data_IF_729172860199
#
_entry.id   IF_729172860199
#
_cell.length_a   1.000
_cell.length_b   1.000
_cell.length_c   1.000
_cell.angle_alpha   90.00
_cell.angle_beta   90.00
_cell.angle_gamma   90.00
#
_symmetry.space_group_name_H-M   'P 1'
#
loop_
_entity.id
_entity.type
_entity.pdbx_description
1 polymer ?
#
# COMPACT_ATOMS: atom_id res chain seq x y z
N UNK A 1 -9.24 -12.46 8.44
CA UNK A 1 -9.59 -13.72 7.19
C UNK A 1 -9.45 -14.90 7.29
N UNK A 2 -9.12 -16.44 6.61
CA UNK A 2 -9.69 -17.35 6.98
C UNK A 2 -8.09 -17.67 8.14
N UNK A 3 -7.19 -17.86 7.23
CA UNK A 3 -5.87 -17.68 8.31
C UNK A 3 -6.13 -16.91 9.90
N UNK A 4 -6.54 -16.14 9.84
CA UNK A 4 -6.47 -14.76 11.17
C UNK A 4 -7.84 -15.49 12.23
N UNK A 5 -9.01 -16.04 11.72
CA UNK A 5 -10.11 -15.93 12.46
C UNK A 5 -10.50 -17.42 12.30
N UNK A 6 -9.66 -18.57 11.10
CA UNK A 6 -10.52 -19.56 10.65
C UNK A 6 -11.29 -19.68 9.68
N UNK A 7 -11.58 -20.95 9.10
CA UNK A 7 -12.65 -21.10 8.25
C UNK A 7 -14.23 -21.64 8.88
N UNK A 8 -14.74 -20.92 9.09
CA UNK A 8 -16.09 -21.05 9.73
C UNK A 8 -17.27 -20.11 9.31
N UNK A 9 -18.16 -20.74 9.22
CA UNK A 9 -19.51 -20.02 9.12
C UNK A 9 -19.19 -18.38 9.44
N UNK A 10 -18.81 -18.15 10.51
CA UNK A 10 -19.17 -16.74 10.51
C UNK A 10 -18.27 -16.14 10.08
N UNK A 11 -16.85 -16.97 9.53
CA UNK A 11 -15.87 -16.11 8.72
C UNK A 11 -16.12 -15.99 7.23
N UNK A 12 -16.99 -16.93 6.98
CA UNK A 12 -17.28 -17.18 5.44
C UNK A 12 -18.43 -15.93 5.37
N UNK A 13 -19.48 -16.01 6.18
CA UNK A 13 -20.66 -15.18 6.19
C UNK A 13 -19.78 -13.38 5.96
N UNK A 14 -18.90 -13.06 6.51
CA UNK A 14 -18.20 -11.61 6.54
C UNK A 14 -17.39 -11.90 5.07
N UNK A 15 -16.95 -12.59 4.24
CA UNK A 15 -15.71 -12.48 3.36
C UNK A 15 -17.11 -12.50 2.08
N UNK A 16 -18.33 -13.07 2.22
CA UNK A 16 -19.35 -12.80 1.22
C UNK A 16 -20.15 -11.30 1.84
N UNK A 17 -20.17 -10.81 2.72
CA UNK A 17 -20.49 -9.65 2.74
C UNK A 17 -19.40 -8.49 2.23
N UNK A 18 -17.89 -8.75 2.75
CA UNK A 18 -17.14 -7.88 2.13
C UNK A 18 -17.09 -7.94 0.90
N UNK A 19 -17.19 -9.29 -0.28
CA UNK A 19 -17.50 -9.13 -1.08
C UNK A 19 -18.64 -7.77 -1.89
N UNK A 20 -19.94 -8.12 -1.45
CA UNK A 20 -20.94 -7.17 -2.02
C UNK A 20 -20.66 -5.68 -2.12
N UNK A 21 -19.92 -5.52 -0.50
CA UNK A 21 -19.31 -3.96 -0.10
C UNK A 21 -18.00 -3.92 -1.94
N UNK A 22 -17.17 -4.64 -1.57
CA UNK A 22 -16.48 -4.42 -3.16
C UNK A 22 -16.69 -4.28 -4.14
N UNK A 23 -17.79 -5.05 -4.19
CA UNK A 23 -18.58 -5.35 -5.90
C UNK A 23 -19.02 -3.56 -6.04
N UNK A 24 -20.00 -3.26 -4.70
CA UNK A 24 -20.62 -1.69 -5.27
C UNK A 24 -19.14 -0.18 -5.18
N UNK A 25 -18.34 -0.90 -4.65
CA UNK A 25 -17.14 0.23 -5.30
C UNK A 25 -16.66 0.25 -6.10
N UNK A 26 -16.68 -1.00 -6.73
CA UNK A 26 -16.19 -0.93 -8.45
C UNK A 26 -17.59 -0.52 -9.01
N UNK A 27 -18.32 -0.84 -8.63
CA UNK A 27 -19.43 -0.08 -9.64
C UNK A 27 -19.52 1.63 -9.11
N UNK A 28 -18.89 2.14 -8.28
CA UNK A 28 -19.03 3.40 -7.90
C UNK A 28 -17.99 3.87 -8.44
N UNK A 29 -17.20 3.17 -9.27
CA UNK A 29 -15.67 3.74 -10.02
C UNK A 29 -14.36 3.36 -8.93
N UNK A 30 -14.50 3.07 -8.03
CA UNK A 30 -13.43 2.56 -7.17
C UNK A 30 -12.82 1.78 -7.28
N UNK A 31 -11.12 1.61 -7.46
CA UNK A 31 -10.07 0.46 -7.83
C UNK A 31 -9.59 0.42 -6.37
N UNK A 32 -9.47 -1.27 -6.50
CA UNK A 32 -8.65 -1.76 -5.16
C UNK A 32 -6.94 -2.04 -5.43
N UNK A 33 -6.54 -1.95 -4.28
CA UNK A 33 -4.83 -2.05 -4.26
C UNK A 33 -4.34 -2.80 -3.58
N UNK A 34 -3.52 -3.35 -3.73
CA UNK A 34 -2.77 -4.59 -2.49
C UNK A 34 -2.11 -3.67 -1.14
N UNK A 35 -2.17 -3.81 -0.54
CA UNK A 35 -1.36 -3.55 0.97
C UNK A 35 -0.51 -4.93 1.46
N UNK A 36 -0.03 -5.49 1.14
CA UNK A 36 0.56 -6.94 1.06
C UNK A 36 -0.94 -7.72 2.09
N UNK A 37 -1.01 -9.03 2.69
CA UNK A 37 -1.61 -9.77 3.25
C UNK A 37 -1.64 -9.04 4.80
N UNK A 38 -0.58 -9.75 5.32
CA UNK A 38 -0.02 -8.94 6.66
C UNK A 38 0.57 -7.50 7.17
N UNK A 39 0.21 -7.33 6.00
CA UNK A 39 0.94 -5.96 6.31
C UNK A 39 2.34 -5.57 6.42
N UNK A 40 3.49 -6.09 5.83
CA UNK A 40 4.61 -6.64 5.77
C UNK A 40 5.72 -5.80 5.52
N UNK A 41 7.12 -5.36 5.99
CA UNK A 41 7.99 -4.58 5.51
C UNK A 41 8.61 -5.51 4.86
N UNK A 42 8.33 -5.23 3.33
CA UNK A 42 9.21 -5.82 2.19
C UNK A 42 10.46 -5.54 2.32
N UNK A 43 11.05 -4.12 2.04
CA UNK A 43 12.46 -3.80 2.91
C UNK A 43 13.28 -5.05 3.54
N UNK A 44 12.37 -5.40 4.09
CA UNK A 44 13.42 -6.20 5.54
C UNK A 44 12.82 -7.77 5.09
N UNK A 45 11.70 -7.91 4.50
CA UNK A 45 11.39 -9.14 4.32
C UNK A 45 12.24 -10.17 3.35
N UNK A 46 12.91 -11.71 3.70
CA UNK A 46 13.08 -12.36 2.98
C UNK A 46 11.92 -12.45 1.29
N UNK A 47 13.04 -13.00 0.67
CA UNK A 47 11.42 -13.35 -0.88
C UNK A 47 10.59 -14.25 -0.41
N UNK A 48 11.30 -15.43 0.45
CA UNK A 48 10.37 -16.31 0.70
C UNK A 48 9.06 -16.01 1.59
N UNK A 49 9.66 -15.10 2.21
CA UNK A 49 8.21 -14.13 3.45
C UNK A 49 7.18 -13.64 2.35
N UNK A 50 7.98 -12.77 1.65
CA UNK A 50 7.04 -11.89 0.11
C UNK A 50 6.02 -12.76 -0.39
N UNK A 51 6.65 -14.44 -0.46
CA UNK A 51 5.88 -15.40 -1.40
C UNK A 51 4.71 -16.25 -0.97
N UNK A 52 5.00 -15.72 0.87
CA UNK A 52 4.26 -17.15 1.45
C UNK A 52 2.90 -15.49 1.65
N UNK A 53 3.13 -14.22 2.17
CA UNK A 53 2.24 -13.58 2.19
C UNK A 53 1.41 -13.39 0.80
N UNK A 54 2.15 -13.28 -0.28
CA UNK A 54 1.25 -12.39 -1.19
C UNK A 54 0.58 -14.22 -1.60
N UNK A 55 1.03 -15.86 -1.04
CA UNK A 55 0.41 -16.82 -1.36
C UNK A 55 -1.14 -16.40 -0.74
N UNK A 56 -0.96 -16.42 0.66
CA UNK A 56 -2.22 -16.06 1.57
C UNK A 56 -3.05 -14.81 0.99
N UNK A 57 -2.42 -13.45 0.59
CA UNK A 57 -3.81 -12.57 0.04
C UNK A 57 -4.31 -13.44 -1.31
N UNK A 58 -3.85 -13.64 -1.93
CA UNK A 58 -4.03 -14.21 -3.28
C UNK A 58 -5.46 -15.25 -2.83
N UNK A 59 -4.81 -15.82 -2.12
CA UNK A 59 -6.00 -16.74 -1.55
C UNK A 59 -7.45 -16.63 -1.05
N UNK A 60 -6.89 -15.26 -0.11
CA UNK A 60 -7.90 -14.75 0.69
C UNK A 60 -8.87 -13.37 0.59
N UNK A 61 -7.85 -12.96 -0.29
CA UNK A 61 -8.29 -11.18 -0.29
C UNK A 61 -8.40 -11.23 -2.12
N UNK A 62 -7.52 -11.70 -3.04
CA UNK A 62 -8.06 -11.36 -4.35
C UNK A 62 -9.53 -12.41 -4.70
N UNK A 63 -10.05 -13.12 -4.19
CA UNK A 63 -10.91 -13.64 -4.34
C UNK A 63 -12.56 -12.83 -4.20
N UNK A 64 -12.02 -11.45 -3.19
CA UNK A 64 -13.11 -10.69 -2.96
C UNK A 64 -13.15 -9.57 -3.55
N UNK A 65 -11.62 -8.91 -3.85
CA UNK A 65 -11.10 -7.18 -4.72
C UNK A 65 -11.50 -7.99 -6.14
N UNK A 66 -10.86 -8.88 -6.41
CA UNK A 66 -10.43 -9.26 -7.49
C UNK A 66 -8.66 -8.82 -8.56
N UNK A 67 -7.96 -9.08 -9.60
CA UNK A 67 -7.29 -8.86 -10.19
C UNK A 67 -6.67 -7.46 -9.30
N UNK A 68 -5.73 -7.47 -8.62
CA UNK A 68 -5.35 -6.05 -8.65
C UNK A 68 -3.33 -6.04 -9.31
N UNK A 69 -3.05 -5.06 -9.85
CA UNK A 69 -2.02 -4.30 -10.38
C UNK A 69 -1.10 -3.04 -9.69
N UNK A 70 -1.95 -2.90 -8.65
CA UNK A 70 -1.14 -1.58 -7.40
C UNK A 70 -0.61 -2.20 -6.55
N UNK A 71 0.79 -2.07 -6.18
CA UNK A 71 1.25 -2.47 -4.83
C UNK A 71 1.66 -1.30 -4.15
N UNK A 72 0.86 -0.62 -3.06
CA UNK A 72 1.04 -0.15 -1.84
C UNK A 72 2.29 -0.60 -0.44
N UNK A 73 3.56 -0.32 -0.70
CA UNK A 73 4.27 -0.96 0.67
C UNK A 73 3.88 -0.43 1.42
N UNK A 74 3.59 -1.29 2.59
CA UNK A 74 3.34 -0.94 4.30
C UNK A 74 4.39 -0.18 4.52
N UNK A 75 4.23 0.33 5.30
CA UNK A 75 5.52 1.62 5.62
C UNK A 75 6.05 2.34 4.61
N UNK A 76 5.53 2.42 3.77
CA UNK A 76 6.77 2.43 2.52
C UNK A 76 7.71 2.07 2.28
N UNK A 77 7.83 0.68 2.95
CA UNK A 77 9.32 -0.07 2.74
C UNK A 77 9.46 -0.21 1.32
N UNK A 78 9.79 -0.23 0.24
CA UNK A 78 9.94 -0.15 -1.06
C UNK A 78 11.45 -1.53 -1.28
N UNK A 79 11.19 -2.50 -1.83
CA UNK A 79 12.09 -3.69 -2.10
C UNK A 79 13.41 -2.94 -2.49
N UNK A 80 13.67 -1.83 -2.92
CA UNK A 80 14.82 -1.55 -3.65
C UNK A 80 15.16 -0.25 -3.15
N UNK A 81 16.70 0.18 -3.57
CA UNK A 81 16.81 1.72 -3.41
C UNK A 81 16.11 2.98 -4.32
N UNK A 82 16.70 3.95 -4.89
CA UNK A 82 16.30 4.73 -5.39
C UNK A 82 16.44 4.36 -6.70
N UNK A 83 17.70 3.47 -7.37
CA UNK A 83 17.80 3.45 -8.43
C UNK A 83 16.66 2.35 -9.05
N UNK A 84 16.36 2.63 -10.40
CA UNK A 84 15.63 1.47 -11.24
C UNK A 84 15.70 0.44 -10.99
N UNK A 85 14.26 -0.36 -10.44
CA UNK A 85 14.14 -1.72 -10.25
C UNK A 85 15.00 -2.54 -11.80
N UNK A 86 14.97 -3.66 -11.42
CA UNK A 86 15.75 -4.52 -12.58
C UNK A 86 15.40 -5.63 -11.82
N UNK A 87 15.73 -6.70 -13.45
CA UNK A 87 15.03 -7.99 -13.21
C UNK A 87 16.26 -9.18 -12.02
N UNK A 88 17.17 -8.21 -12.03
CA UNK A 88 18.09 -8.87 -10.99
C UNK A 88 17.44 -8.97 -10.00
N UNK A 89 16.72 -7.80 -9.29
CA UNK A 89 16.29 -7.98 -8.04
C UNK A 89 14.98 -8.91 -8.01
N UNK A 90 15.06 -9.91 -7.38
CA UNK A 90 14.37 -11.16 -7.06
C UNK A 90 12.77 -10.89 -6.63
N UNK A 91 12.95 -9.97 -5.80
CA UNK A 91 11.80 -9.88 -4.87
C UNK A 91 10.97 -8.66 -6.62
N UNK A 92 11.39 -7.95 -7.04
CA UNK A 92 10.74 -7.42 -8.04
C UNK A 92 9.82 -8.07 -9.32
N UNK A 93 11.19 -9.03 -9.58
CA UNK A 93 11.12 -10.17 -11.04
C UNK A 93 9.65 -10.79 -10.23
N UNK A 94 9.95 -11.50 -9.15
CA UNK A 94 8.63 -12.28 -8.19
C UNK A 94 7.34 -11.12 -8.59
N UNK A 95 7.50 -10.03 -8.09
CA UNK A 95 5.76 -9.07 -7.90
C UNK A 95 5.86 -8.76 -9.13
N UNK A 96 6.59 -9.06 -10.42
CA UNK A 96 6.01 -8.13 -11.51
C UNK A 96 4.93 -9.66 -12.09
N UNK A 97 5.98 -11.33 -11.49
CA UNK A 97 5.51 -12.26 -12.20
C UNK A 97 3.91 -12.24 -11.88
N UNK A 98 3.87 -11.99 -10.37
CA UNK A 98 2.17 -11.90 -9.60
C UNK A 98 1.17 -11.38 -10.28
N UNK A 99 1.33 -10.64 -11.29
CA UNK A 99 0.71 -9.38 -12.26
C UNK A 99 0.84 -7.37 -11.71
N UNK A 100 1.75 -7.36 -10.85
CA UNK A 100 1.89 -6.31 -9.96
C UNK A 100 2.41 -5.33 -11.19
N UNK A 101 2.38 -3.90 -11.30
CA UNK A 101 3.07 -3.15 -12.58
C UNK A 101 3.17 -1.34 -11.98
N UNK A 102 2.20 -1.56 -10.71
CA UNK A 102 2.14 0.10 -10.10
C UNK A 102 2.68 -0.22 -8.68
N UNK A 103 3.88 0.63 -8.61
CA UNK A 103 4.56 0.30 -7.10
C UNK A 103 4.72 1.03 -6.43
N UNK A 104 4.20 1.99 -5.24
CA UNK A 104 4.25 2.84 -4.45
C UNK A 104 4.73 2.94 -3.33
N UNK A 105 5.77 3.38 -2.65
CA UNK A 105 6.52 3.53 -1.47
C UNK A 105 5.49 4.99 -0.81
N UNK A 106 6.24 5.27 0.01
CA UNK A 106 6.29 6.42 1.01
C UNK A 106 7.29 7.32 1.05
N UNK A 107 7.75 8.10 0.47
CA UNK A 107 8.93 9.28 0.62
C UNK A 107 8.08 10.82 0.51
N UNK A 108 8.67 11.63 1.56
CA UNK A 108 8.08 13.34 1.13
C UNK A 108 9.20 13.84 1.20
N UNK A 109 10.13 13.66 0.94
CA UNK A 109 12.11 14.33 0.49
C UNK A 109 11.36 15.47 -0.45
N UNK A 110 10.41 15.01 -1.41
CA UNK A 110 10.32 15.84 -2.47
C UNK A 110 9.06 16.04 -2.87
N UNK A 111 8.02 16.92 -3.48
CA UNK A 111 6.63 17.03 -3.64
C UNK A 111 6.09 16.03 -4.50
N UNK A 112 6.91 15.09 -5.59
CA UNK A 112 6.62 14.32 -6.19
C UNK A 112 7.82 13.76 -6.78
N UNK A 113 7.76 12.37 -6.65
CA UNK A 113 8.68 11.35 -7.55
C UNK A 113 8.29 10.18 -8.05
N UNK A 114 8.62 10.17 -9.15
CA UNK A 114 8.10 8.75 -9.81
C UNK A 114 9.40 8.11 -10.74
N UNK A 115 9.04 7.19 -11.02
CA UNK A 115 10.34 6.11 -12.06
C UNK A 115 9.61 5.42 -13.06
N UNK A 116 9.14 5.58 -14.64
CA UNK A 116 8.81 5.26 -15.61
C UNK A 116 9.65 3.71 -15.70
N UNK A 117 9.52 2.66 -15.78
CA UNK A 117 10.02 1.56 -16.20
C UNK A 117 9.65 1.17 -17.76
N UNK A 118 10.42 0.31 -17.92
CA UNK A 118 9.61 -0.15 -19.58
C UNK A 118 8.60 -0.96 -19.08
N UNK A 119 7.93 -1.23 -18.62
CA UNK A 119 6.72 -2.51 -18.23
C UNK A 119 6.02 -2.28 -16.33
N UNK A 120 6.91 -1.13 -16.34
CA UNK A 120 6.20 -1.10 -14.38
C UNK A 120 6.06 0.55 -14.14
N UNK A 121 5.58 1.30 -13.28
CA UNK A 121 5.88 2.31 -12.45
C UNK A 121 5.94 2.48 -10.90
N UNK A 122 6.59 3.24 -10.58
CA UNK A 122 7.01 3.44 -9.00
C UNK A 122 6.74 4.90 -8.88
N UNK A 123 6.19 5.42 -7.79
CA UNK A 123 6.31 6.43 -7.22
C UNK A 123 6.03 6.07 -5.67
N UNK A 124 7.15 7.90 -5.42
CA UNK A 124 6.57 7.94 -3.96
C UNK A 124 4.89 8.30 -3.51
N UNK A 125 4.50 8.43 -2.37
CA UNK A 125 3.45 8.74 -2.21
C UNK A 125 4.27 10.08 -0.79
N UNK A 126 3.55 11.24 -0.38
CA UNK A 126 3.05 11.81 0.89
C UNK A 126 2.38 11.21 1.36
N UNK A 127 2.28 10.67 2.46
CA UNK A 127 1.64 10.69 3.75
C UNK A 127 0.88 11.72 4.17
N UNK A 128 -0.61 11.83 4.31
CA UNK A 128 -1.03 12.66 5.23
C UNK A 128 -1.99 11.88 6.32
N UNK A 129 -1.00 12.39 7.97
CA UNK A 129 -0.88 11.62 8.77
C UNK A 129 -0.64 13.13 9.82
N UNK A 130 -1.27 11.79 11.23
CA UNK A 130 -0.70 12.78 12.20
C UNK A 130 1.04 12.65 12.63
N UNK A 131 1.67 12.00 12.04
CA UNK A 131 3.64 12.24 12.30
C UNK A 131 3.60 13.07 11.05
N UNK A 132 2.37 13.14 9.86
CA UNK A 132 3.39 13.99 9.01
C UNK A 132 2.95 15.63 9.16
N UNK A 133 1.98 15.44 9.84
CA UNK A 133 1.27 17.11 10.43
C UNK A 133 1.54 17.30 11.46
N UNK A 134 2.40 16.84 12.34
CA UNK A 134 3.34 17.28 13.47
C UNK A 134 4.59 17.74 12.82
N UNK A 135 5.20 16.76 12.27
CA UNK A 135 6.55 17.07 11.62
C UNK A 135 6.33 18.56 10.47
N UNK A 136 5.38 18.73 9.96
CA UNK A 136 4.93 20.17 9.42
C UNK A 136 4.83 21.41 10.38
N UNK A 137 3.99 21.36 11.38
CA UNK A 137 3.71 22.14 12.31
C UNK A 137 4.71 22.69 13.43
N UNK A 138 6.31 21.53 13.07
CA UNK A 138 7.55 21.68 13.71
C UNK A 138 8.26 22.45 12.81
N UNK A 139 8.11 22.59 12.10
CA UNK A 139 8.60 22.85 10.30
C UNK A 139 10.01 22.12 9.92
N UNK A 140 10.23 20.98 10.61
CA UNK A 140 10.81 19.87 10.66
C UNK A 140 10.93 18.87 8.66
N UNK A 141 9.92 19.54 8.76
CA UNK A 141 9.70 18.74 6.97
C UNK A 141 8.15 19.16 6.59
N UNK A 142 8.31 20.99 5.88
CA UNK A 142 7.22 21.58 5.62
C UNK A 142 6.67 21.37 4.33
N UNK A 143 6.73 19.63 3.80
CA UNK A 143 6.32 19.42 2.80
C UNK A 143 4.80 19.43 2.25
N UNK A 144 4.06 19.49 3.36
CA UNK A 144 2.19 19.70 3.18
C UNK A 144 2.32 21.11 2.74
N UNK A 145 2.81 22.06 3.11
CA UNK A 145 2.41 23.72 2.29
C UNK A 145 2.04 24.01 0.86
N UNK A 146 2.14 22.93 0.38
CA UNK A 146 2.07 23.20 -1.18
C UNK A 146 0.33 22.35 -1.38
N UNK A 147 0.17 21.98 -0.42
CA UNK A 147 -1.20 20.80 -0.83
C UNK A 147 -2.37 21.04 0.27
N UNK A 148 -1.54 21.49 1.79
CA UNK A 148 -2.82 21.86 2.73
C UNK A 148 -1.96 22.85 3.79
N UNK A 149 -2.76 24.27 4.18
CA UNK A 149 -2.39 24.31 5.29
C UNK A 149 -2.31 23.81 6.99
N UNK A 150 -1.44 22.97 6.99
CA UNK A 150 -1.93 22.29 8.54
C UNK A 150 -2.58 22.52 9.64
N UNK A 151 -2.36 24.12 9.72
CA UNK A 151 -2.75 25.27 10.96
C UNK A 151 -4.45 25.29 11.04
N UNK A 152 -4.85 25.29 9.53
CA UNK A 152 -6.14 25.14 9.63
C UNK A 152 -7.16 24.12 9.53
N UNK A 153 -6.52 22.76 9.64
CA UNK A 153 -7.05 21.53 9.53
C UNK A 153 -6.63 21.13 10.70
N UNK A 154 -5.48 21.33 11.61
CA UNK A 154 -5.09 20.63 12.86
C UNK A 154 -5.98 21.39 13.78
N UNK A 155 -6.70 19.60 14.51
CA UNK A 155 -7.86 20.11 15.80
C UNK A 155 -6.70 20.38 17.18
N UNK A 156 -6.19 21.21 17.43
CA UNK A 156 -5.52 21.47 18.57
C UNK A 156 -6.05 21.41 19.85
N UNK A 157 -7.42 21.14 20.01
CA UNK A 157 -8.16 20.48 21.52
C UNK A 157 -8.28 19.38 21.99
N UNK A 158 -8.09 18.23 20.35
CA UNK A 158 -8.00 16.73 20.86
C UNK A 158 -6.70 15.66 21.06
N UNK A 159 -5.45 16.76 20.81
CA UNK A 159 -4.32 16.06 21.40
C UNK A 159 -3.06 17.36 22.38
N UNK A 160 -4.03 17.94 23.20
CA UNK A 160 -3.59 18.49 24.59
C UNK A 160 -3.31 17.24 25.71
#
# INVERSE_FOLDING_TARGET
SKSEYGDNEKTNKEIEAAKKVADQLKKDGWSFASHTWGHLNMTQASLADIQQDNERWQNEVAPILGKTNILIYPFGADISDWQPYSEANQKFAYLKQQGFDIFCNVDASTPAWGQLGTDYYRNARINIDGIRFEADLKGENPILDQFINVKEVYDQKDRG
#
